data_IF_118357720709
#
_entry.id   IF_118357720709
#
_cell.length_a   1.000
_cell.length_b   1.000
_cell.length_c   1.000
_cell.angle_alpha   90.00
_cell.angle_beta   90.00
_cell.angle_gamma   90.00
#
_symmetry.space_group_name_H-M   'P 1'
#
loop_
_entity.id
_entity.type
_entity.pdbx_description
1 polymer ?
#
# COMPACT_ATOMS: atom_id res chain seq x y z
N UNK A 1 -18.53 5.14 -35.72
CA UNK A 1 -19.69 4.60 -34.97
C UNK A 1 -18.97 4.19 -33.74
N UNK A 2 -18.34 5.24 -32.69
CA UNK A 2 -17.14 4.65 -31.36
C UNK A 2 -18.31 5.10 -30.29
N UNK A 3 -19.61 4.60 -30.35
CA UNK A 3 -20.15 4.94 -28.81
C UNK A 3 -19.35 4.33 -27.63
N UNK A 4 -19.12 4.61 -26.34
CA UNK A 4 -18.80 3.95 -25.39
C UNK A 4 -19.61 2.64 -25.45
N UNK A 5 -18.92 1.60 -25.88
CA UNK A 5 -20.44 0.52 -24.82
C UNK A 5 -20.11 -0.33 -23.61
N UNK A 6 -20.86 -0.07 -23.09
CA UNK A 6 -20.83 -1.13 -21.66
C UNK A 6 -20.84 -2.47 -21.85
N UNK A 7 -19.46 -2.67 -21.55
CA UNK A 7 -18.68 -4.10 -22.20
C UNK A 7 -19.94 -5.27 -21.70
N UNK A 8 -20.43 -5.35 -20.34
CA UNK A 8 -21.51 -5.67 -19.86
C UNK A 8 -22.82 -5.84 -20.72
N UNK A 9 -23.23 -4.92 -21.79
CA UNK A 9 -24.17 -4.85 -22.41
C UNK A 9 -24.19 -5.18 -23.96
N UNK A 10 -22.79 -5.54 -23.78
CA UNK A 10 -22.22 -6.28 -25.10
C UNK A 10 -22.89 -7.31 -25.73
N UNK A 11 -24.07 -7.87 -26.14
CA UNK A 11 -24.93 -8.90 -26.85
C UNK A 11 -23.89 -10.55 -26.49
N UNK A 12 -23.90 -11.60 -25.87
CA UNK A 12 -23.02 -12.10 -25.88
C UNK A 12 -22.17 -12.28 -24.52
N UNK A 13 -22.09 -10.84 -23.81
CA UNK A 13 -20.94 -10.69 -22.89
C UNK A 13 -20.98 -12.01 -21.92
N UNK A 14 -21.64 -12.37 -21.46
CA UNK A 14 -22.10 -13.11 -20.16
C UNK A 14 -21.96 -15.08 -21.01
N UNK A 15 -22.11 -14.73 -21.96
CA UNK A 15 -21.38 -16.30 -22.90
C UNK A 15 -20.42 -16.33 -23.16
N UNK A 16 -19.78 -15.56 -22.57
CA UNK A 16 -18.06 -15.72 -23.09
C UNK A 16 -17.42 -16.21 -21.84
N UNK A 17 -16.43 -17.68 -22.26
CA UNK A 17 -16.38 -18.70 -20.94
C UNK A 17 -14.66 -18.30 -21.08
N UNK A 18 -14.79 -17.61 -19.80
CA UNK A 18 -13.70 -17.07 -19.10
C UNK A 18 -13.16 -18.59 -18.32
N UNK A 19 -13.41 -18.92 -18.09
CA UNK A 19 -12.48 -20.81 -17.45
C UNK A 19 -11.34 -20.68 -17.77
N UNK A 20 -10.69 -20.20 -18.95
CA UNK A 20 -9.61 -20.55 -19.93
C UNK A 20 -8.84 -19.36 -19.87
N UNK A 21 -8.97 -18.51 -19.03
CA UNK A 21 -8.25 -17.09 -19.29
C UNK A 21 -7.61 -16.95 -18.28
N UNK A 22 -5.69 -16.81 -19.01
CA UNK A 22 -4.49 -17.11 -18.23
C UNK A 22 -4.27 -15.70 -17.90
N UNK A 23 -4.59 -14.50 -18.33
CA UNK A 23 -3.87 -13.38 -18.07
C UNK A 23 -5.09 -12.33 -18.73
N UNK A 24 -5.45 -11.71 -17.13
CA UNK A 24 -6.44 -10.18 -17.39
C UNK A 24 -5.60 -9.15 -17.26
N UNK A 25 -5.87 -8.05 -18.75
CA UNK A 25 -5.18 -7.05 -18.63
C UNK A 25 -6.23 -6.02 -18.91
N UNK A 26 -6.70 -5.11 -17.82
CA UNK A 26 -7.67 -4.51 -17.57
C UNK A 26 -7.43 -2.44 -17.58
N UNK A 27 -7.35 -1.71 -18.09
CA UNK A 27 -6.82 -0.38 -17.86
C UNK A 27 -7.96 0.74 -18.84
N UNK A 28 -9.48 1.01 -18.33
CA UNK A 28 -10.05 2.17 -19.28
C UNK A 28 -9.19 3.42 -18.98
N UNK A 29 -9.39 3.90 -19.73
CA UNK A 29 -8.98 5.46 -19.97
C UNK A 29 -9.98 5.98 -19.71
N UNK A 30 -10.22 6.30 -18.00
CA UNK A 30 -11.42 6.82 -17.37
C UNK A 30 -10.39 8.30 -16.98
N UNK A 31 -11.35 9.09 -18.10
CA UNK A 31 -11.47 10.72 -18.34
C UNK A 31 -11.21 11.57 -16.40
N UNK A 32 -9.85 11.82 -16.45
CA UNK A 32 -9.86 12.96 -14.95
C UNK A 32 -10.03 14.33 -15.73
N UNK A 33 -11.06 14.61 -14.39
CA UNK A 33 -11.77 16.42 -14.80
C UNK A 33 -10.58 17.27 -13.72
N UNK A 34 -9.13 17.06 -14.30
CA UNK A 34 -8.03 17.74 -13.52
C UNK A 34 -7.93 19.05 -14.76
N UNK A 35 -9.31 19.43 -14.80
CA UNK A 35 -9.10 20.93 -15.83
C UNK A 35 -8.36 21.05 -17.51
N UNK A 36 -8.69 20.42 -18.32
CA UNK A 36 -8.38 21.22 -19.83
C UNK A 36 -6.71 20.66 -20.35
N UNK A 37 -6.30 19.73 -20.07
CA UNK A 37 -4.90 19.51 -20.79
C UNK A 37 -4.96 18.02 -21.43
N UNK A 38 -5.24 17.88 -22.60
CA UNK A 38 -5.14 17.23 -23.71
C UNK A 38 -6.48 17.23 -24.91
N UNK A 39 -6.53 18.03 -26.04
CA UNK A 39 -7.08 17.87 -26.98
C UNK A 39 -8.89 17.99 -27.16
N UNK A 40 -8.86 19.86 -26.79
CA UNK A 40 -10.42 20.25 -27.55
C UNK A 40 -9.89 19.93 -28.76
N UNK A 41 -10.37 18.46 -29.55
CA UNK A 41 -10.67 18.62 -30.83
C UNK A 41 -11.99 17.17 -31.62
N UNK A 42 -12.22 16.47 -30.80
CA UNK A 42 -12.96 14.94 -31.19
C UNK A 42 -13.75 14.35 -30.51
N UNK A 43 -14.28 14.76 -29.16
CA UNK A 43 -15.19 14.20 -28.26
C UNK A 43 -16.15 14.85 -27.89
N UNK A 44 -16.39 16.40 -28.66
CA UNK A 44 -17.99 16.76 -28.42
C UNK A 44 -19.31 16.72 -28.38
N UNK A 45 -19.49 15.01 -28.90
CA UNK A 45 -20.85 14.83 -29.08
C UNK A 45 -21.44 13.43 -28.62
N UNK A 46 -20.70 12.76 -27.48
CA UNK A 46 -21.38 11.58 -26.38
C UNK A 46 -21.46 12.17 -25.17
N UNK A 47 -22.83 11.75 -24.85
CA UNK A 47 -22.93 12.05 -23.32
C UNK A 47 -22.15 10.40 -22.53
N UNK A 48 -21.08 11.21 -22.28
CA UNK A 48 -20.08 10.36 -21.23
C UNK A 48 -20.94 10.03 -20.11
N UNK A 49 -20.86 9.08 -19.43
CA UNK A 49 -21.86 8.19 -18.29
C UNK A 49 -20.70 8.99 -17.37
N UNK A 50 -21.11 9.40 -16.14
CA UNK A 50 -20.55 10.35 -15.18
C UNK A 50 -19.22 8.65 -14.85
N UNK A 51 -18.15 9.85 -14.39
CA UNK A 51 -16.95 9.32 -14.29
C UNK A 51 -17.23 8.18 -12.85
N UNK A 52 -17.98 8.21 -11.61
CA UNK A 52 -18.44 7.27 -10.90
C UNK A 52 -19.06 5.94 -11.61
N UNK A 53 -19.91 6.43 -12.50
CA UNK A 53 -20.65 4.71 -12.77
C UNK A 53 -19.88 4.02 -13.88
N UNK A 54 -18.75 4.74 -14.47
CA UNK A 54 -17.70 4.29 -15.23
C UNK A 54 -16.08 2.82 -13.86
N UNK A 55 -16.08 4.26 -13.04
CA UNK A 55 -15.41 3.05 -11.78
C UNK A 55 -16.39 2.53 -11.50
N UNK A 56 -17.35 2.08 -10.99
CA UNK A 56 -17.92 1.65 -10.48
C UNK A 56 -18.51 0.58 -11.35
N UNK A 57 -18.73 0.68 -12.96
CA UNK A 57 -18.98 -0.63 -13.93
C UNK A 57 -17.48 -1.30 -14.10
N UNK A 58 -16.50 -0.84 -14.16
CA UNK A 58 -15.29 -1.29 -14.35
C UNK A 58 -14.76 -1.96 -12.87
N UNK A 59 -15.12 -1.97 -11.59
CA UNK A 59 -14.71 -2.60 -10.54
C UNK A 59 -15.44 -4.07 -11.06
N UNK A 60 -16.96 -4.27 -11.04
CA UNK A 60 -17.57 -5.10 -11.06
C UNK A 60 -17.49 -6.06 -12.46
N UNK A 61 -16.95 -5.53 -13.37
CA UNK A 61 -16.24 -6.27 -14.94
C UNK A 61 -15.05 -6.75 -13.94
N UNK A 62 -14.03 -6.08 -13.08
CA UNK A 62 -13.21 -7.00 -12.92
C UNK A 62 -13.46 -8.28 -12.31
N UNK A 63 -14.13 -7.51 -10.89
CA UNK A 63 -14.89 -9.04 -10.07
C UNK A 63 -15.18 -10.09 -11.02
N UNK A 64 -16.37 -9.78 -11.60
CA UNK A 64 -16.78 -10.70 -12.25
C UNK A 64 -15.72 -11.95 -13.47
N UNK A 65 -14.63 -10.88 -14.24
CA UNK A 65 -13.40 -11.61 -14.49
C UNK A 65 -12.59 -12.23 -13.64
N UNK A 66 -12.55 -12.11 -12.48
CA UNK A 66 -11.43 -12.47 -11.28
C UNK A 66 -11.91 -13.66 -10.95
N UNK A 67 -13.65 -14.12 -10.24
CA UNK A 67 -14.25 -14.96 -10.50
C UNK A 67 -14.77 -15.93 -11.34
N UNK A 68 -14.93 -16.00 -12.35
CA UNK A 68 -14.85 -16.50 -13.50
C UNK A 68 -13.43 -17.28 -14.07
N UNK A 69 -12.49 -16.46 -13.94
CA UNK A 69 -10.85 -17.53 -14.25
C UNK A 69 -10.25 -17.60 -13.14
N UNK A 70 -10.94 -18.04 -11.91
CA UNK A 70 -10.41 -18.22 -10.79
C UNK A 70 -9.13 -19.54 -10.95
N UNK A 71 -9.48 -20.24 -11.27
CA UNK A 71 -8.64 -21.54 -11.25
C UNK A 71 -7.44 -21.53 -12.68
N UNK A 72 -7.57 -20.24 -13.16
CA UNK A 72 -6.61 -20.92 -14.27
C UNK A 72 -5.85 -19.13 -14.95
N UNK A 73 -6.45 -17.69 -13.78
CA UNK A 73 -5.59 -17.23 -14.63
C UNK A 73 -4.21 -16.87 -13.36
N UNK A 74 -3.32 -16.33 -14.24
CA UNK A 74 -2.24 -16.73 -13.62
C UNK A 74 -1.46 -14.96 -13.55
N UNK A 75 -1.97 -14.60 -14.17
CA UNK A 75 -1.45 -12.68 -14.43
C UNK A 75 -2.53 -11.54 -14.13
N UNK A 76 -3.20 -10.94 -12.96
CA UNK A 76 -4.30 -9.66 -13.49
C UNK A 76 -3.41 -8.79 -13.56
N UNK A 77 -3.64 -8.07 -14.30
CA UNK A 77 -2.89 -6.19 -14.80
C UNK A 77 -3.73 -5.23 -14.77
N UNK A 78 -3.60 -4.25 -14.04
CA UNK A 78 -4.84 -3.25 -13.44
C UNK A 78 -3.74 -2.13 -14.23
N UNK A 79 -4.15 -1.39 -14.78
CA UNK A 79 -3.37 -0.27 -15.23
C UNK A 79 -4.06 0.57 -16.15
N UNK A 80 -4.38 1.34 -15.39
CA UNK A 80 -5.02 2.65 -16.94
C UNK A 80 -5.15 4.12 -15.91
N UNK A 81 -5.32 4.90 -16.77
CA UNK A 81 -5.75 6.77 -15.90
C UNK A 81 -7.23 6.31 -15.64
N UNK A 82 -7.28 7.17 -14.02
CA UNK A 82 -8.65 7.03 -13.03
C UNK A 82 -8.71 6.41 -12.22
N UNK A 83 -9.53 6.32 -11.16
CA UNK A 83 -10.16 5.70 -9.89
C UNK A 83 -10.30 4.53 -10.53
N UNK A 84 -9.68 2.90 -10.03
CA UNK A 84 -10.52 1.87 -10.10
C UNK A 84 -10.70 1.40 -8.67
N UNK A 85 -11.55 2.07 -8.18
CA UNK A 85 -11.82 1.26 -6.77
C UNK A 85 -12.17 -0.07 -6.88
N UNK A 86 -11.01 -1.12 -6.94
CA UNK A 86 -10.99 -2.59 -6.93
C UNK A 86 -9.63 -2.93 -6.10
N UNK A 87 -9.91 -4.05 -4.57
CA UNK A 87 -11.31 -4.57 -4.39
C UNK A 87 -11.92 -3.80 -3.83
N UNK A 88 -13.97 -3.59 -4.38
CA UNK A 88 -14.75 -3.30 -3.30
C UNK A 88 -15.41 -4.44 -2.43
N UNK A 89 -14.96 -5.96 -2.56
CA UNK A 89 -15.77 -6.70 -1.90
C UNK A 89 -14.48 -7.69 -1.71
N UNK A 90 -14.74 -8.72 -0.57
CA UNK A 90 -13.68 -9.60 0.20
C UNK A 90 -13.67 -11.11 -0.86
N UNK A 91 -12.44 -11.09 -1.05
CA UNK A 91 -12.44 -13.04 -2.31
C UNK A 91 -13.86 -13.91 -1.52
N UNK A 92 -14.42 -13.86 -2.21
CA UNK A 92 -15.60 -15.29 -2.26
C UNK A 92 -14.67 -16.45 -2.39
N UNK A 93 -13.76 -16.63 -2.71
CA UNK A 93 -12.84 -18.32 -2.65
C UNK A 93 -11.42 -17.44 -3.19
N UNK A 94 -10.36 -19.04 -2.60
CA UNK A 94 -8.82 -18.72 -3.08
C UNK A 94 -8.77 -18.28 -4.89
N UNK A 95 -7.69 -17.73 -5.22
CA UNK A 95 -7.28 -17.36 -6.33
C UNK A 95 -5.91 -18.18 -6.76
N UNK A 96 -6.07 -19.99 -6.61
CA UNK A 96 -4.59 -20.45 -6.40
C UNK A 96 -4.07 -20.67 -8.13
N UNK A 97 -4.68 -20.03 -8.73
CA UNK A 97 -3.74 -20.25 -9.88
C UNK A 97 -2.79 -18.86 -10.40
N UNK A 98 -3.44 -17.76 -9.25
CA UNK A 98 -2.80 -16.47 -9.71
C UNK A 98 -1.22 -16.10 -9.15
N UNK A 99 -0.20 -15.63 -10.16
CA UNK A 99 0.74 -15.75 -9.99
C UNK A 99 1.53 -14.45 -9.64
N UNK A 100 0.65 -13.06 -10.48
CA UNK A 100 1.30 -12.43 -10.84
C UNK A 100 0.46 -11.10 -10.58
N UNK A 101 0.17 -10.12 -9.74
CA UNK A 101 -1.26 -9.13 -9.92
C UNK A 101 0.13 -7.64 -10.04
N UNK A 102 -0.60 -6.78 -11.04
CA UNK A 102 0.03 -5.47 -10.88
C UNK A 102 -1.13 -4.55 -10.72
N UNK A 103 -1.32 -3.43 -10.21
CA UNK A 103 -2.33 -2.52 -9.55
C UNK A 103 -1.54 -1.17 -9.76
N UNK A 104 -2.03 -0.15 -10.98
CA UNK A 104 -1.47 0.85 -11.04
C UNK A 104 -2.21 2.21 -11.57
N UNK A 105 -3.74 2.04 -10.36
CA UNK A 105 -4.87 3.06 -10.65
C UNK A 105 -4.18 3.83 -9.14
N UNK A 106 -5.25 5.48 -9.75
CA UNK A 106 -4.83 6.64 -8.42
C UNK A 106 -5.53 6.15 -6.99
N UNK A 107 -6.08 5.16 -6.81
CA UNK A 107 -6.31 4.58 -5.66
C UNK A 107 -6.34 3.14 -5.05
N UNK A 108 -6.20 2.61 -4.09
CA UNK A 108 -6.88 1.34 -3.25
C UNK A 108 -6.96 1.16 -2.32
N UNK A 109 -8.19 -0.03 -1.93
CA UNK A 109 -8.58 -0.32 -0.86
C UNK A 109 -8.04 -0.74 0.11
N UNK A 110 -7.17 -0.47 0.70
CA UNK A 110 -5.83 -1.31 1.22
C UNK A 110 -6.26 -2.28 2.22
N UNK A 111 -7.71 -2.23 3.19
CA UNK A 111 -7.99 -3.44 3.98
C UNK A 111 -8.63 -4.47 2.94
N UNK A 112 -9.51 -4.08 1.79
CA UNK A 112 -10.01 -4.91 0.86
C UNK A 112 -8.62 -5.89 0.42
N UNK A 113 -7.68 -5.05 -0.17
CA UNK A 113 -6.60 -5.45 -0.30
C UNK A 113 -6.14 -6.56 0.07
N UNK A 114 -5.46 -6.13 1.15
CA UNK A 114 -5.39 -7.23 2.18
C UNK A 114 -5.46 -8.25 2.34
N UNK A 115 -7.08 -8.81 2.43
CA UNK A 115 -7.77 -9.77 2.38
C UNK A 115 -7.71 -10.52 0.84
N UNK A 116 -7.50 -9.77 -0.05
CA UNK A 116 -7.82 -10.40 -1.39
C UNK A 116 -6.33 -11.01 -1.40
N UNK A 117 -4.91 -10.84 -0.79
CA UNK A 117 -3.55 -10.77 -0.44
C UNK A 117 -3.51 -12.05 -0.14
N UNK A 118 -4.00 -12.26 1.10
CA UNK A 118 -4.37 -13.56 1.35
C UNK A 118 -4.94 -14.54 1.04
N UNK A 119 -5.89 -14.29 -0.13
CA UNK A 119 -6.68 -15.64 -0.78
C UNK A 119 -6.00 -15.56 -1.91
N UNK A 120 -4.55 -15.12 -1.87
CA UNK A 120 -3.68 -15.39 -2.88
C UNK A 120 -2.71 -16.68 -2.89
N UNK A 121 -2.77 -17.89 -2.89
CA UNK A 121 -1.98 -18.62 -2.21
C UNK A 121 -0.44 -18.69 -3.03
N UNK A 122 -0.59 -18.84 -4.51
CA UNK A 122 0.39 -19.20 -5.44
C UNK A 122 1.21 -17.46 -5.68
N UNK A 123 0.58 -16.00 -5.51
CA UNK A 123 1.46 -15.45 -5.76
C UNK A 123 2.35 -14.66 -5.86
N UNK A 124 3.17 -14.65 -6.85
CA UNK A 124 4.90 -14.24 -6.86
C UNK A 124 5.40 -13.03 -7.17
N UNK A 125 4.54 -12.30 -7.72
CA UNK A 125 4.85 -11.20 -8.21
C UNK A 125 3.61 -10.18 -7.58
N UNK A 126 4.13 -9.09 -6.91
CA UNK A 126 3.28 -7.72 -6.47
C UNK A 126 3.53 -6.71 -6.78
N UNK A 127 2.76 -5.73 -7.81
CA UNK A 127 2.86 -4.35 -8.19
C UNK A 127 2.18 -3.36 -7.75
N UNK A 128 2.24 -2.61 -6.65
CA UNK A 128 1.51 -1.22 -6.80
C UNK A 128 2.20 0.03 -7.54
N UNK A 129 1.45 0.64 -8.40
CA UNK A 129 2.18 1.72 -9.57
C UNK A 129 1.42 2.49 -9.32
N UNK A 130 1.89 3.86 -9.71
CA UNK A 130 1.58 5.11 -9.77
C UNK A 130 -0.23 5.90 -9.22
N UNK A 131 -0.45 5.17 -8.01
CA UNK A 131 -1.06 5.22 -7.02
C UNK A 131 -1.22 7.20 -6.81
N UNK A 132 -1.99 7.62 -7.10
CA UNK A 132 -1.52 9.75 -7.10
C UNK A 132 -3.00 9.29 -5.74
N UNK A 133 -2.69 9.46 -4.98
CA UNK A 133 -4.10 10.19 -4.26
C UNK A 133 -5.04 11.24 -4.73
N UNK A 134 -5.74 11.07 -5.97
CA UNK A 134 -6.16 12.40 -6.55
C UNK A 134 -7.80 12.09 -5.70
N UNK A 135 -8.47 13.21 -5.59
CA UNK A 135 -10.16 13.95 -5.45
C UNK A 135 -9.69 13.61 -3.69
N UNK A 136 -9.01 14.11 -2.59
CA UNK A 136 -9.25 14.63 -1.82
C UNK A 136 -8.85 13.77 -0.69
N UNK A 137 -8.94 12.38 -1.33
CA UNK A 137 -8.68 10.93 -0.35
C UNK A 137 -7.38 11.12 0.55
N UNK A 138 -7.58 11.52 1.58
CA UNK A 138 -6.52 12.17 2.79
C UNK A 138 -5.42 11.37 2.77
N UNK A 139 -5.68 9.83 2.80
CA UNK A 139 -4.73 8.66 3.09
C UNK A 139 -5.39 7.48 2.60
N UNK A 140 -4.36 6.95 1.86
CA UNK A 140 -4.35 5.39 1.97
C UNK A 140 -3.52 4.71 3.05
N UNK A 141 -4.16 3.74 4.11
CA UNK A 141 -3.22 2.94 4.97
C UNK A 141 -2.87 1.95 4.38
N UNK A 142 -1.89 2.23 4.14
CA UNK A 142 -0.57 1.27 3.76
C UNK A 142 -0.23 -0.03 4.49
N UNK A 143 -0.47 0.07 5.87
CA UNK A 143 -0.23 -1.32 6.87
C UNK A 143 -1.27 -2.43 6.63
N UNK A 144 -2.11 -2.34 6.05
CA UNK A 144 -2.99 -3.73 6.06
C UNK A 144 -2.26 -4.34 5.01
N UNK A 145 -1.48 -3.71 3.48
CA UNK A 145 -0.93 -4.04 2.45
C UNK A 145 0.63 -4.96 3.14
N UNK A 146 0.91 -3.90 4.09
CA UNK A 146 2.27 -4.41 4.57
C UNK A 146 2.50 -5.31 5.58
N UNK A 147 1.64 -5.74 5.89
CA UNK A 147 1.13 -6.57 7.54
C UNK A 147 0.75 -8.00 6.35
N UNK A 148 -0.50 -7.73 5.57
CA UNK A 148 -0.58 -8.99 4.75
C UNK A 148 0.97 -9.41 3.83
N UNK A 149 1.98 -8.44 3.54
CA UNK A 149 3.17 -8.77 2.97
C UNK A 149 3.56 -9.96 4.08
N UNK A 150 3.97 -9.22 5.02
CA UNK A 150 4.47 -9.71 5.63
C UNK A 150 4.62 -11.25 6.30
N UNK A 151 2.92 -11.24 6.76
CA UNK A 151 2.44 -12.73 7.32
C UNK A 151 2.20 -13.87 6.34
N UNK A 152 2.64 -13.24 5.38
CA UNK A 152 2.84 -13.83 3.69
C UNK A 152 3.25 -15.59 3.94
N UNK A 153 2.65 -16.84 4.08
CA UNK A 153 3.61 -17.92 4.16
C UNK A 153 4.80 -18.23 2.87
N UNK A 154 6.23 -18.20 3.37
CA UNK A 154 6.63 -18.72 1.77
C UNK A 154 6.65 -19.14 1.05
N UNK A 155 6.06 -18.81 -0.29
CA UNK A 155 5.90 -18.99 -1.99
C UNK A 155 6.50 -20.16 -2.23
N UNK A 156 6.20 -21.15 -2.46
CA UNK A 156 6.19 -22.69 -2.77
C UNK A 156 6.47 -22.02 -4.40
N UNK A 157 8.07 -22.77 -4.90
CA UNK A 157 8.50 -22.51 -6.20
C UNK A 157 9.56 -22.49 -6.48
N UNK A 158 10.11 -22.34 -8.20
CA UNK A 158 11.48 -22.26 -8.29
C UNK A 158 12.26 -20.78 -7.67
N UNK A 159 13.68 -20.91 -7.37
CA UNK A 159 14.28 -19.93 -7.06
C UNK A 159 14.02 -18.17 -7.90
N UNK A 160 14.36 -17.47 -6.92
CA UNK A 160 14.01 -16.86 -5.71
C UNK A 160 12.13 -17.36 -4.93
N UNK A 161 12.87 -17.80 -4.28
CA UNK A 161 11.09 -18.41 -3.10
C UNK A 161 11.51 -17.31 -2.13
N UNK A 162 10.09 -16.53 -2.83
CA UNK A 162 9.56 -15.14 -1.99
C UNK A 162 8.77 -14.50 -2.96
N UNK A 163 7.77 -13.48 -2.06
CA UNK A 163 6.74 -12.58 -3.00
C UNK A 163 7.89 -11.50 -3.67
N UNK A 164 7.88 -11.49 -4.68
CA UNK A 164 9.03 -10.32 -5.56
C UNK A 164 7.66 -8.78 -5.11
N UNK A 165 8.06 -8.00 -4.80
CA UNK A 165 7.30 -6.97 -4.54
C UNK A 165 7.95 -5.28 -5.40
N UNK A 166 6.90 -5.24 -5.46
CA UNK A 166 7.41 -3.54 -6.44
C UNK A 166 6.42 -2.59 -6.12
N UNK A 167 6.68 -0.98 -5.28
CA UNK A 167 6.23 -0.33 -4.76
C UNK A 167 6.42 1.41 -5.58
N UNK A 168 6.06 1.43 -7.08
CA UNK A 168 6.49 2.92 -7.93
C UNK A 168 5.37 3.95 -7.55
N UNK A 169 5.86 5.31 -6.52
CA UNK A 169 5.63 6.02 -6.41
C UNK A 169 4.59 5.82 -5.31
N UNK A 170 3.95 5.01 -4.44
CA UNK A 170 2.89 5.37 -3.62
C UNK A 170 2.82 6.42 -2.53
N UNK A 171 1.96 7.41 -3.20
CA UNK A 171 2.09 8.61 -2.11
C UNK A 171 0.92 8.03 -0.55
N UNK A 172 2.14 8.35 -0.08
CA UNK A 172 1.57 7.32 1.95
C UNK A 172 1.28 8.55 2.74
N UNK A 173 1.61 9.84 2.55
CA UNK A 173 1.33 11.04 3.45
C UNK A 173 1.10 12.15 2.19
N UNK A 174 0.71 13.08 3.33
CA UNK A 174 0.91 14.55 2.41
C UNK A 174 2.45 14.78 1.47
N UNK A 175 3.19 14.35 2.17
CA UNK A 175 4.84 14.91 1.42
C UNK A 175 5.27 14.33 1.60
N UNK A 176 4.81 12.76 1.57
CA UNK A 176 5.90 11.43 1.44
C UNK A 176 5.28 10.65 0.54
N UNK A 177 5.98 10.03 -0.54
CA UNK A 177 6.25 9.16 -1.74
C UNK A 177 7.37 8.30 -1.79
N UNK A 178 6.77 7.12 -1.11
CA UNK A 178 7.31 5.49 -0.94
C UNK A 178 8.10 4.91 -2.42
N UNK A 179 8.91 4.27 -2.82
CA UNK A 179 9.23 3.63 -3.93
C UNK A 179 9.63 2.21 -3.28
N UNK A 180 9.40 0.61 -3.50
CA UNK A 180 10.48 0.24 -2.82
C UNK A 180 10.56 -0.91 -4.35
N UNK A 181 11.55 -1.86 -4.48
CA UNK A 181 11.77 -3.10 -4.96
C UNK A 181 12.59 -3.85 -4.50
N UNK A 182 12.23 -5.42 -4.13
CA UNK A 182 12.65 -6.42 -3.45
C UNK A 182 11.76 -7.71 -3.61
N UNK A 183 12.65 -8.57 -2.93
CA UNK A 183 11.94 -9.82 -3.20
C UNK A 183 11.72 -10.58 -1.52
N UNK A 184 10.29 -10.44 -1.08
CA UNK A 184 10.38 -10.74 0.28
C UNK A 184 10.24 -12.53 0.72
N UNK A 185 11.26 -13.01 1.64
CA UNK A 185 11.39 -14.32 1.96
C UNK A 185 11.96 -14.45 3.13
N UNK A 186 10.91 -15.72 4.24
CA UNK A 186 11.52 -15.93 5.33
C UNK A 186 12.63 -16.79 5.36
N UNK A 187 12.82 -17.54 4.34
CA UNK A 187 14.11 -17.86 3.94
C UNK A 187 15.54 -16.77 3.93
N UNK A 188 16.02 -16.47 4.69
CA UNK A 188 17.01 -15.12 5.00
C UNK A 188 18.03 -15.48 3.24
N UNK A 189 18.16 -16.78 3.25
CA UNK A 189 19.18 -16.97 1.89
C UNK A 189 18.73 -16.98 0.47
N UNK A 190 17.49 -16.09 0.41
CA UNK A 190 16.77 -15.73 -0.94
C UNK A 190 16.76 -14.31 -0.92
N UNK A 191 16.31 -13.62 0.53
CA UNK A 191 15.98 -12.09 -0.27
C UNK A 191 17.09 -11.37 -0.98
N UNK A 192 16.77 -10.63 -1.60
CA UNK A 192 17.29 -9.24 -1.53
C UNK A 192 18.75 -8.43 -0.63
N UNK A 193 19.15 -8.48 -1.27
CA UNK A 193 20.36 -7.45 -0.97
C UNK A 193 19.63 -6.61 0.33
N UNK A 194 19.73 -6.64 1.25
CA UNK A 194 19.15 -5.65 2.27
C UNK A 194 19.75 -4.77 2.45
N UNK A 195 18.85 -3.30 2.49
CA UNK A 195 20.18 -2.58 3.58
C UNK A 195 20.41 -2.28 4.99
N UNK A 196 21.54 -2.70 4.58
CA UNK A 196 22.66 -3.48 5.78
C UNK A 196 23.45 -2.06 6.52
N UNK A 197 23.58 -0.87 6.11
CA UNK A 197 24.01 0.02 6.23
C UNK A 197 23.20 1.12 6.91
N UNK A 198 22.01 1.31 7.20
CA UNK A 198 21.75 2.46 7.70
C UNK A 198 21.97 2.90 9.18
N UNK A 199 22.75 3.93 9.31
CA UNK A 199 23.55 4.28 10.42
C UNK A 199 22.43 4.92 11.32
N UNK A 200 20.89 5.05 10.83
CA UNK A 200 19.96 5.21 11.83
C UNK A 200 19.23 4.16 12.14
N UNK A 201 19.62 4.45 13.75
CA UNK A 201 19.00 3.56 14.43
C UNK A 201 17.18 3.11 14.40
N UNK A 202 16.99 4.11 14.30
CA UNK A 202 15.55 4.30 14.29
C UNK A 202 14.99 4.48 12.78
N UNK A 203 15.53 4.19 11.84
CA UNK A 203 15.45 4.14 10.15
C UNK A 203 14.46 5.49 9.65
N UNK A 204 14.52 6.89 10.46
CA UNK A 204 13.58 7.75 9.57
C UNK A 204 14.59 7.93 8.22
N UNK A 205 15.91 8.19 8.13
CA UNK A 205 16.69 8.30 6.82
C UNK A 205 16.38 7.54 5.66
N UNK A 206 16.16 6.00 6.08
CA UNK A 206 16.01 5.30 4.71
C UNK A 206 14.95 4.53 4.66
N UNK A 207 13.81 5.40 3.99
CA UNK A 207 12.54 4.72 3.95
C UNK A 207 12.48 3.40 3.37
N UNK A 208 12.94 2.47 2.90
CA UNK A 208 13.48 0.77 2.43
C UNK A 208 14.07 0.24 3.48
N UNK A 209 14.81 0.87 4.38
CA UNK A 209 14.76 0.12 5.62
C UNK A 209 13.89 0.19 6.41
N UNK A 210 13.70 0.82 6.76
CA UNK A 210 11.78 0.92 7.85
C UNK A 210 11.14 -0.34 7.21
N UNK A 211 11.02 -0.18 6.04
CA UNK A 211 9.95 -1.16 5.27
C UNK A 211 10.25 -3.14 5.41
N UNK A 212 11.63 -3.18 5.02
CA UNK A 212 12.47 -4.20 5.31
C UNK A 212 12.49 -4.57 6.66
N UNK A 213 12.79 -3.85 7.79
CA UNK A 213 12.48 -4.31 9.39
C UNK A 213 11.27 -4.91 9.13
N UNK A 214 9.87 -4.10 8.98
CA UNK A 214 8.88 -4.66 8.95
C UNK A 214 8.44 -6.04 8.25
N UNK A 215 8.90 -6.03 6.86
CA UNK A 215 8.62 -7.06 6.12
C UNK A 215 9.39 -8.60 6.46
N UNK A 216 10.40 -8.66 7.42
CA UNK A 216 11.12 -9.54 8.44
C UNK A 216 10.81 -9.66 9.92
N UNK A 217 9.26 -8.73 10.19
CA UNK A 217 9.06 -8.87 11.27
C UNK A 217 10.15 -8.86 12.37
N UNK A 218 11.55 -8.16 12.14
CA UNK A 218 12.62 -8.13 13.26
C UNK A 218 11.93 -6.52 14.11
N UNK A 219 10.89 -5.75 13.72
CA UNK A 219 10.25 -4.57 14.22
C UNK A 219 8.82 -4.42 15.08
N UNK A 220 8.43 -4.55 15.96
CA UNK A 220 6.91 -4.35 15.79
C UNK A 220 6.33 -3.01 15.14
N UNK A 221 5.20 -2.61 14.28
CA UNK A 221 4.99 -1.62 13.86
C UNK A 221 4.91 -0.55 15.07
N UNK A 222 4.04 -0.68 15.72
CA UNK A 222 4.01 0.20 16.78
C UNK A 222 5.49 1.01 17.25
N UNK A 223 7.22 0.24 17.37
CA UNK A 223 8.41 0.68 17.58
C UNK A 223 9.01 1.09 16.31
N UNK A 224 8.23 0.70 14.97
CA UNK A 224 8.63 1.08 14.04
C UNK A 224 8.67 2.53 13.46
N UNK A 225 9.83 3.67 13.69
CA UNK A 225 9.39 4.96 13.58
C UNK A 225 9.33 5.41 12.30
N UNK A 226 10.61 5.07 11.94
CA UNK A 226 10.80 5.17 10.50
C UNK A 226 9.51 4.51 9.40
N UNK A 227 8.45 3.61 9.48
CA UNK A 227 7.50 3.49 8.94
C UNK A 227 6.36 3.91 8.86
N UNK A 228 6.60 4.38 10.43
CA UNK A 228 5.36 5.36 11.13
C UNK A 228 5.44 6.44 11.05
N UNK A 229 6.34 7.90 10.70
CA UNK A 229 6.66 8.54 10.23
C UNK A 229 6.49 8.26 8.53
N UNK A 230 6.23 7.37 7.40
CA UNK A 230 6.03 7.47 6.10
C UNK A 230 4.89 7.17 5.94
N UNK A 231 4.22 6.85 7.14
CA UNK A 231 2.28 6.50 6.53
C UNK A 231 1.54 7.67 7.40
N UNK A 232 2.58 8.78 7.96
CA UNK A 232 1.52 10.16 8.93
C UNK A 232 1.35 9.64 9.95
N UNK A 233 1.34 8.59 10.93
CA UNK A 233 1.09 7.58 11.60
C UNK A 233 2.16 8.38 12.96
N UNK A 234 2.54 8.97 13.48
CA UNK A 234 3.81 9.57 14.12
C UNK A 234 3.07 10.66 15.72
N UNK A 235 3.10 9.61 16.30
CA UNK A 235 1.95 10.10 17.77
C UNK A 235 3.20 10.62 18.27
N UNK A 236 3.69 12.22 18.00
CA UNK A 236 4.70 13.08 19.06
C UNK A 236 5.23 12.90 20.49
N UNK A 237 4.01 11.97 21.34
CA UNK A 237 3.91 12.13 22.49
C UNK A 237 4.95 10.98 23.25
N UNK A 238 5.23 10.20 22.65
CA UNK A 238 6.23 8.76 23.16
C UNK A 238 7.27 8.92 22.81
N UNK A 239 8.08 10.25 22.38
CA UNK A 239 9.41 10.50 23.53
C UNK A 239 9.53 10.20 24.97
N UNK A 240 9.44 9.12 25.28
CA UNK A 240 9.63 8.54 26.74
C UNK A 240 11.00 9.38 27.09
N UNK A 241 10.84 10.78 27.29
CA UNK A 241 12.54 11.00 28.02
C UNK A 241 12.56 9.97 29.15
N UNK A 242 13.24 9.47 29.17
CA UNK A 242 13.96 8.48 30.36
C UNK A 242 14.62 9.95 31.19
N UNK A 243 13.96 10.24 32.04
CA UNK A 243 14.55 11.52 32.88
C UNK A 243 14.51 10.46 33.88
N UNK A 244 15.76 9.53 33.98
CA UNK A 244 16.40 9.16 35.54
C UNK A 244 17.09 10.36 35.91
N UNK A 245 16.50 10.76 36.71
CA UNK A 245 17.42 11.37 37.72
C UNK A 245 16.54 11.89 39.33
N UNK A 246 15.89 10.62 39.35
CA UNK A 246 16.01 10.96 41.38
C UNK A 246 16.95 11.44 41.76
N UNK A 247 16.91 12.70 41.98
CA UNK A 247 17.71 13.88 43.05
C UNK A 247 16.88 13.81 44.37
N UNK A 248 16.87 12.60 45.12
CA UNK A 248 16.70 12.82 46.48
C UNK A 248 17.17 14.05 47.52
N UNK A 249 16.11 14.78 48.01
CA UNK A 249 16.22 15.45 49.05
C UNK A 249 17.65 16.34 49.63
N UNK A 250 17.15 17.56 50.34
CA UNK A 250 17.30 18.00 51.57
C UNK A 250 16.25 19.26 52.27
N UNK A 251 15.19 18.87 53.00
CA UNK A 251 14.68 19.65 53.86
C UNK A 251 15.66 20.24 54.40
N UNK A 252 16.20 21.39 54.48
CA UNK A 252 16.65 22.80 55.47
C UNK A 252 15.72 23.29 55.96
N UNK A 253 15.62 22.62 57.10
CA UNK A 253 15.09 24.06 58.87
C UNK A 253 16.41 24.52 59.31
N UNK A 254 16.18 25.70 59.70
CA UNK A 254 15.97 26.60 60.58
C UNK A 254 17.24 25.79 61.57
N UNK A 255 18.36 26.90 62.03
CA UNK A 255 18.61 27.59 63.20
C UNK A 255 19.07 29.18 63.00
N UNK A 256 18.48 29.64 63.87
CA UNK A 256 19.17 31.02 63.99
C UNK A 256 20.17 30.90 65.34
N UNK A 257 21.41 31.70 65.19
CA UNK A 257 21.81 32.38 66.15
C UNK A 257 22.73 33.38 66.59
N UNK A 258 22.76 34.14 66.62
CA UNK A 258 22.47 35.75 66.79
C UNK A 258 24.64 35.06 67.75
N UNK A 259 25.40 36.43 67.42
CA UNK A 259 26.64 36.57 67.87
C UNK A 259 27.02 37.82 67.04
N UNK A 260 27.84 39.37 67.84
CA UNK A 260 27.68 40.15 68.33
C UNK A 260 29.32 40.13 67.38
N UNK A 261 30.34 41.48 67.14
CA UNK A 261 31.49 42.14 67.14
C UNK A 261 32.21 42.40 66.29
N UNK A 262 32.77 43.67 65.81
CA UNK A 262 34.26 44.25 65.58
C UNK A 262 34.74 44.62 64.65
N UNK A 263 34.97 45.64 63.87
CA UNK A 263 35.60 46.24 63.42
C UNK A 263 35.22 46.57 62.19
N UNK A 264 35.01 48.16 61.44
CA UNK A 264 35.63 49.40 61.59
C UNK A 264 34.58 50.58 61.26
#
# INVERSE_FOLDING_TARGET
>A
MTGAVDCIKVPGWDLLNFTALKKLEFGPDIPHDEHEWASKTVLQTLPCPKVEEIESSASKIVHEFVASSRLTSKRLVLNGTGVLDWPTQPPIAPLPALESLDHSFDTVNSTMMSSWLNNMPNLRYLKFGGIRLARGLLFVEWRHIFDAVRDRSNVKGPSPKGLSVEFESIKSAHWTRMTYRGVICQDSSIATERHTHCTDREGLMDENYSLEKHFYGEIRFKDNHGLRYLMDDWDVGMVETDSEEDVERSESKDWGDDSDGQNS
#
